data_IF_210512149997
#
_entry.id   IF_210512149997
#
_cell.length_a   1.000
_cell.length_b   1.000
_cell.length_c   1.000
_cell.angle_alpha   90.00
_cell.angle_beta   90.00
_cell.angle_gamma   90.00
#
_symmetry.space_group_name_H-M   'P 1'
#
loop_
_entity.id
_entity.type
_entity.pdbx_description
1 polymer ?
#
# COMPACT_ATOMS: atom_id res chain seq x y z
N UNK A 1 19.91 -34.09 -0.75
CA UNK A 1 17.79 -33.71 -1.50
C UNK A 1 17.67 -33.97 0.33
N UNK A 2 16.85 -32.77 0.67
CA UNK A 2 15.55 -32.91 1.47
C UNK A 2 14.58 -31.26 0.56
N UNK A 3 13.62 -32.16 0.38
CA UNK A 3 12.55 -31.15 -0.52
C UNK A 3 11.66 -30.41 0.85
N UNK A 4 10.10 -30.46 0.32
CA UNK A 4 9.70 -29.07 0.85
C UNK A 4 9.08 -29.45 2.63
N UNK A 5 9.89 -28.17 2.89
CA UNK A 5 9.46 -28.43 4.64
C UNK A 5 9.26 -26.75 5.01
N UNK A 6 9.23 -25.86 3.73
CA UNK A 6 9.23 -24.26 4.07
C UNK A 6 7.73 -23.81 4.11
N UNK A 7 6.89 -24.06 3.18
CA UNK A 7 5.25 -23.56 3.06
C UNK A 7 4.83 -23.96 3.74
N UNK A 8 5.05 -25.39 4.13
CA UNK A 8 3.73 -25.89 5.12
C UNK A 8 3.86 -24.89 6.61
N UNK A 9 4.94 -24.40 7.09
CA UNK A 9 4.83 -23.27 8.33
C UNK A 9 4.40 -21.90 8.48
N UNK A 10 4.34 -21.58 6.73
CA UNK A 10 3.61 -20.25 6.45
C UNK A 10 2.07 -20.18 6.38
N UNK A 11 1.56 -21.51 6.00
CA UNK A 11 0.36 -21.56 5.78
C UNK A 11 -0.33 -22.08 6.94
N UNK A 12 0.45 -22.21 8.17
CA UNK A 12 -0.50 -22.74 9.56
C UNK A 12 -0.48 -21.74 10.61
N UNK A 13 0.24 -20.71 9.92
CA UNK A 13 0.63 -19.13 10.84
C UNK A 13 -0.88 -18.35 10.38
N UNK A 14 -1.15 -18.42 9.17
CA UNK A 14 -2.41 -17.85 8.03
C UNK A 14 -3.64 -18.09 8.46
N UNK A 15 -3.72 -19.77 8.42
CA UNK A 15 -5.18 -20.77 8.72
C UNK A 15 -5.18 -20.83 10.00
N UNK A 16 -5.52 -19.91 11.05
CA UNK A 16 -6.26 -20.08 12.40
C UNK A 16 -6.28 -21.79 12.64
N UNK A 17 -5.80 -22.39 13.44
CA UNK A 17 -6.29 -23.58 13.87
C UNK A 17 -7.22 -23.51 14.91
N UNK A 18 -8.51 -23.94 14.70
CA UNK A 18 -9.96 -24.57 15.45
C UNK A 18 -10.49 -25.41 15.11
N UNK A 19 -9.82 -26.67 15.67
CA UNK A 19 -10.98 -28.03 15.16
C UNK A 19 -11.55 -27.96 16.75
N UNK A 20 -12.86 -28.07 16.66
CA UNK A 20 -13.60 -28.31 17.50
C UNK A 20 -14.84 -28.67 17.01
N UNK A 21 -15.19 -30.46 17.29
CA UNK A 21 -16.39 -30.94 17.00
C UNK A 21 -17.33 -30.74 17.74
N UNK A 22 -18.92 -31.00 16.86
CA UNK A 22 -20.45 -31.41 17.41
C UNK A 22 -21.21 -30.54 16.86
N UNK A 23 -22.18 -31.38 16.09
CA UNK A 23 -22.71 -32.69 16.56
C UNK A 23 -24.37 -32.76 15.48
N UNK A 24 -24.59 -33.50 14.63
CA UNK A 24 -25.72 -33.31 13.53
C UNK A 24 -27.25 -33.24 14.22
N UNK A 25 -27.78 -33.05 13.53
CA UNK A 25 -29.53 -33.63 13.28
C UNK A 25 -30.00 -33.07 11.73
N UNK A 26 -30.68 -34.04 11.50
CA UNK A 26 -31.06 -34.21 9.95
C UNK A 26 -32.69 -33.62 10.31
N UNK A 27 -33.64 -32.90 9.43
CA UNK A 27 -35.08 -33.02 8.78
C UNK A 27 -35.13 -32.20 7.95
N UNK A 28 -35.26 -32.39 6.90
CA UNK A 28 -36.92 -32.98 6.36
C UNK A 28 -37.56 -32.06 5.46
N UNK A 29 -37.78 -32.42 3.79
CA UNK A 29 -38.22 -31.49 2.86
C UNK A 29 -39.65 -30.63 2.96
N UNK A 30 -40.36 -29.81 2.33
CA UNK A 30 -41.30 -29.40 1.48
C UNK A 30 -41.46 -28.29 0.88
N UNK A 31 -41.69 -28.08 -0.70
CA UNK A 31 -41.88 -27.10 -1.26
C UNK A 31 -43.24 -26.68 -1.05
N UNK A 32 -43.36 -24.84 -1.04
CA UNK A 32 -44.49 -24.04 -1.16
C UNK A 32 -44.03 -22.37 -0.83
N UNK A 33 -44.24 -21.98 -2.01
CA UNK A 33 -44.10 -20.18 -3.00
C UNK A 33 -44.87 -19.19 -1.95
N UNK A 34 -44.03 -18.59 -1.25
CA UNK A 34 -44.33 -17.50 -0.42
C UNK A 34 -44.28 -15.98 -1.08
N UNK A 35 -45.52 -15.02 -0.69
CA UNK A 35 -45.84 -13.87 -1.67
C UNK A 35 -44.55 -13.16 -1.06
N UNK A 36 -44.48 -11.83 -1.36
CA UNK A 36 -43.45 -10.50 -0.98
C UNK A 36 -43.74 -9.92 0.30
N UNK A 37 -43.13 -9.61 1.24
CA UNK A 37 -43.64 -8.43 1.89
C UNK A 37 -42.16 -8.06 1.92
N UNK A 38 -42.29 -6.54 2.18
CA UNK A 38 -41.18 -5.60 2.17
C UNK A 38 -40.50 -5.88 3.43
N UNK A 39 -39.47 -5.89 3.50
CA UNK A 39 -37.78 -6.08 4.85
C UNK A 39 -38.55 -5.06 5.45
N UNK A 40 -37.49 -5.54 7.09
CA UNK A 40 -37.85 -4.33 8.22
C UNK A 40 -36.53 -3.83 8.10
N UNK A 41 -36.29 -2.61 8.31
CA UNK A 41 -35.11 -1.50 8.94
C UNK A 41 -34.17 -2.31 9.62
N UNK A 42 -32.86 -2.49 9.23
CA UNK A 42 -31.75 -3.96 9.70
C UNK A 42 -31.40 -2.81 11.04
N UNK A 43 -30.57 -3.54 12.15
CA UNK A 43 -30.25 -2.58 13.66
C UNK A 43 -28.91 -2.56 12.54
N UNK A 44 -28.22 -1.32 13.32
CA UNK A 44 -26.70 -1.39 13.34
C UNK A 44 -25.90 -2.12 13.72
N UNK A 45 -25.15 -3.03 12.73
CA UNK A 45 -24.43 -3.64 12.87
C UNK A 45 -22.94 -3.51 14.09
N UNK A 46 -22.49 -3.81 14.72
CA UNK A 46 -21.56 -4.32 15.34
C UNK A 46 -20.31 -5.32 15.05
N UNK A 47 -19.12 -4.70 14.60
CA UNK A 47 -18.14 -5.89 14.49
C UNK A 47 -17.57 -6.95 15.32
N UNK A 48 -17.14 -8.17 14.74
CA UNK A 48 -17.31 -9.49 15.76
C UNK A 48 -16.07 -9.23 16.84
N UNK A 49 -15.91 -10.06 17.71
CA UNK A 49 -15.39 -9.53 18.76
C UNK A 49 -13.75 -10.63 18.80
N UNK A 50 -13.86 -11.75 17.76
CA UNK A 50 -12.46 -12.60 17.33
C UNK A 50 -12.04 -12.49 15.96
N UNK A 51 -11.47 -11.13 15.48
CA UNK A 51 -10.42 -10.94 14.90
C UNK A 51 -8.90 -11.22 15.99
N UNK A 52 -8.21 -11.96 15.21
CA UNK A 52 -6.89 -12.00 15.67
C UNK A 52 -6.23 -10.62 14.91
N UNK A 53 -5.89 -10.01 15.92
CA UNK A 53 -5.50 -8.80 16.11
C UNK A 53 -4.74 -8.62 14.45
N UNK A 54 -5.00 -8.23 13.17
CA UNK A 54 -4.11 -8.15 12.39
C UNK A 54 -2.62 -7.77 12.56
N UNK A 55 -2.03 -6.49 13.12
CA UNK A 55 -0.98 -6.43 13.79
C UNK A 55 0.31 -7.38 14.17
N UNK A 56 -0.63 -8.48 15.10
CA UNK A 56 0.27 -9.92 15.61
C UNK A 56 -0.02 -10.84 14.31
N UNK A 57 -0.87 -10.76 13.67
CA UNK A 57 -0.28 -11.95 11.97
C UNK A 57 0.06 -11.35 11.49
N UNK A 58 0.59 -9.68 10.92
CA UNK A 58 1.28 -9.38 10.26
C UNK A 58 2.92 -9.50 11.05
N UNK A 59 3.01 -8.96 12.14
CA UNK A 59 4.11 -9.37 12.98
C UNK A 59 4.58 -10.74 13.33
N UNK A 60 3.97 -11.75 13.00
CA UNK A 60 4.33 -13.35 12.78
C UNK A 60 4.65 -13.97 11.59
N UNK A 61 4.14 -13.21 10.30
CA UNK A 61 4.10 -13.36 9.07
C UNK A 61 5.64 -12.85 8.63
N UNK A 62 6.10 -11.44 8.90
CA UNK A 62 6.50 -11.05 8.83
C UNK A 62 8.02 -11.35 9.49
N UNK A 63 7.98 -11.87 10.77
CA UNK A 63 8.71 -12.62 11.49
C UNK A 63 9.19 -14.05 10.46
N UNK A 64 8.41 -14.65 10.71
CA UNK A 64 8.28 -15.97 9.50
C UNK A 64 9.16 -15.44 8.33
N UNK A 65 7.95 -14.50 7.57
CA UNK A 65 9.01 -14.29 6.44
C UNK A 65 10.62 -13.79 6.12
N UNK A 66 11.01 -12.90 7.59
CA UNK A 66 12.39 -12.45 7.87
C UNK A 66 12.87 -13.60 8.05
N UNK A 67 12.72 -14.58 8.93
CA UNK A 67 13.54 -15.95 9.35
C UNK A 67 13.75 -16.83 8.01
N UNK A 68 12.88 -16.88 7.10
CA UNK A 68 12.85 -17.84 5.47
C UNK A 68 14.03 -16.34 4.86
N UNK A 69 13.69 -15.17 4.82
CA UNK A 69 14.50 -14.31 3.93
C UNK A 69 16.24 -14.02 4.47
N UNK A 70 16.59 -15.14 5.27
CA UNK A 70 18.11 -14.89 5.63
C UNK A 70 19.33 -15.69 4.26
N UNK A 71 19.01 -14.89 2.89
CA UNK A 71 19.86 -14.72 2.18
C UNK A 71 19.00 -14.33 0.80
N UNK A 72 18.87 -12.75 0.50
CA UNK A 72 19.46 -12.45 -1.12
C UNK A 72 19.10 -10.81 -0.58
N UNK A 73 19.91 -10.38 -1.26
CA UNK A 73 20.38 -8.77 -1.50
C UNK A 73 19.62 -8.54 -2.83
N UNK A 74 18.85 -7.87 -3.40
CA UNK A 74 18.60 -6.64 -3.80
C UNK A 74 19.68 -5.39 -3.18
N UNK A 75 20.13 -4.54 -4.04
CA UNK A 75 20.81 -3.66 -3.52
C UNK A 75 20.72 -3.03 -2.45
N UNK A 76 19.41 -2.74 -1.94
CA UNK A 76 19.05 -2.72 -0.29
C UNK A 76 17.97 -3.14 0.04
N UNK A 77 17.67 -3.85 -0.01
CA UNK A 77 15.90 -4.82 0.51
C UNK A 77 16.06 -4.65 2.37
N UNK A 78 16.50 -3.85 2.47
CA UNK A 78 16.28 -3.29 4.08
C UNK A 78 16.82 -1.87 4.29
N UNK A 79 16.54 -1.07 3.16
CA UNK A 79 16.73 0.04 3.07
C UNK A 79 16.62 1.28 4.45
N UNK A 80 18.09 1.26 5.56
CA UNK A 80 17.62 2.11 6.59
C UNK A 80 18.33 3.44 5.60
N UNK A 81 17.31 4.45 6.94
CA UNK A 81 17.77 5.88 6.41
C UNK A 81 19.14 6.31 6.13
N UNK A 82 19.34 6.85 5.24
CA UNK A 82 21.46 7.31 5.39
C UNK A 82 21.62 8.29 6.26
N UNK A 83 23.13 7.52 6.38
CA UNK A 83 23.62 8.70 7.49
C UNK A 83 23.93 10.27 7.04
N UNK A 84 23.73 10.86 8.06
CA UNK A 84 23.92 12.43 7.53
C UNK A 84 24.61 13.01 8.74
N UNK A 85 25.49 14.10 8.54
CA UNK A 85 26.12 15.04 9.11
C UNK A 85 25.61 15.76 9.69
N UNK A 86 24.56 16.54 9.66
CA UNK A 86 23.70 17.32 10.61
C UNK A 86 22.18 17.24 11.03
N UNK A 87 21.91 17.67 12.42
CA UNK A 87 20.30 16.99 13.09
C UNK A 87 19.98 18.17 13.32
N UNK A 88 18.52 18.33 12.98
CA UNK A 88 17.31 19.21 13.22
C UNK A 88 16.38 18.42 14.06
N UNK A 89 15.62 19.69 14.46
CA UNK A 89 14.58 18.98 15.43
C UNK A 89 13.18 19.76 15.46
N UNK A 90 11.87 18.99 14.98
CA UNK A 90 10.64 19.47 14.45
C UNK A 90 9.86 19.45 16.10
N UNK A 91 8.72 19.94 16.96
CA UNK A 91 8.55 19.66 17.93
C UNK A 91 7.05 20.50 18.21
N UNK A 92 5.91 19.67 17.61
CA UNK A 92 4.36 20.63 17.67
C UNK A 92 4.53 20.88 18.86
N UNK A 93 4.47 20.81 20.05
CA UNK A 93 4.43 21.47 21.24
C UNK A 93 5.60 22.74 21.62
N UNK A 94 6.66 22.45 21.71
CA UNK A 94 7.59 22.70 22.33
C UNK A 94 8.39 23.66 21.31
N UNK A 95 8.13 23.77 19.97
CA UNK A 95 8.89 24.28 19.07
C UNK A 95 8.71 25.73 18.57
N UNK A 96 9.19 26.43 18.28
CA UNK A 96 9.21 27.95 17.50
C UNK A 96 10.30 27.92 16.43
N UNK A 97 9.52 28.35 15.15
CA UNK A 97 10.24 28.90 14.04
C UNK A 97 10.71 29.75 13.73
N UNK A 98 10.87 30.20 14.57
CA UNK A 98 12.08 31.97 15.04
C UNK A 98 13.21 31.00 15.37
N UNK A 99 13.36 29.99 15.96
CA UNK A 99 14.32 29.29 16.76
C UNK A 99 15.76 28.54 15.54
N UNK A 100 16.56 27.77 15.98
CA UNK A 100 17.88 27.60 14.91
C UNK A 100 17.11 25.98 14.65
N UNK A 101 16.28 25.72 15.41
CA UNK A 101 15.95 23.57 14.80
C UNK A 101 16.86 22.94 15.54
N UNK A 102 17.48 23.39 16.39
CA UNK A 102 18.61 22.69 18.07
C UNK A 102 17.23 21.73 18.29
N UNK A 103 18.28 20.74 18.80
CA UNK A 103 17.48 20.39 20.22
C UNK A 103 16.68 20.64 21.17
N UNK A 104 17.52 21.68 21.45
CA UNK A 104 17.05 22.87 23.00
C UNK A 104 16.19 23.82 22.35
N UNK A 105 16.11 24.20 20.89
CA UNK A 105 15.08 24.78 20.44
C UNK A 105 14.84 24.46 19.29
N UNK A 106 13.66 23.25 19.03
CA UNK A 106 13.10 23.12 18.05
C UNK A 106 12.47 24.04 17.47
N UNK A 107 12.13 23.86 15.74
CA UNK A 107 10.91 24.33 14.87
C UNK A 107 9.52 23.66 15.34
N UNK A 108 8.80 25.18 15.19
CA UNK A 108 7.59 24.32 15.44
C UNK A 108 7.19 23.22 14.25
N UNK A 109 6.82 23.81 12.81
CA UNK A 109 6.48 23.61 11.75
C UNK A 109 7.44 22.46 10.97
N UNK A 110 6.55 21.41 10.17
CA UNK A 110 7.44 20.62 9.23
C UNK A 110 7.75 21.58 7.93
N UNK A 111 6.67 22.07 7.54
CA UNK A 111 6.96 23.29 6.07
C UNK A 111 8.75 23.93 6.70
N UNK A 112 8.37 24.66 7.81
CA UNK A 112 9.72 25.39 8.31
C UNK A 112 10.51 24.39 8.14
N UNK A 113 10.90 23.73 8.20
CA UNK A 113 11.96 22.75 8.28
C UNK A 113 12.00 22.49 6.73
N UNK A 114 11.29 22.13 5.92
CA UNK A 114 11.04 21.47 4.16
C UNK A 114 11.77 23.17 3.67
N UNK A 115 11.45 24.07 3.80
CA UNK A 115 11.73 25.06 3.11
C UNK A 115 13.21 25.23 3.75
N UNK A 116 14.06 25.16 5.17
CA UNK A 116 15.02 25.85 5.74
C UNK A 116 16.59 24.74 5.49
N UNK A 117 16.11 23.35 5.69
CA UNK A 117 17.73 22.24 5.79
C UNK A 117 17.71 22.59 4.58
N UNK A 118 19.58 22.27 4.82
CA UNK A 118 20.26 21.94 3.66
C UNK A 118 20.39 20.47 3.31
N UNK A 119 21.31 20.40 2.09
CA UNK A 119 21.28 18.86 2.05
C UNK A 119 22.69 18.53 3.33
N UNK A 120 22.58 17.01 3.76
CA UNK A 120 23.40 16.13 4.51
C UNK A 120 22.87 16.66 6.30
N UNK A 121 21.06 16.92 6.12
CA UNK A 121 20.78 17.17 7.04
C UNK A 121 19.09 15.70 7.72
N UNK A 122 19.27 15.69 8.87
CA UNK A 122 18.43 14.85 9.44
C UNK A 122 17.27 15.52 10.38
N UNK A 123 16.45 15.75 10.02
CA UNK A 123 15.21 15.96 10.61
C UNK A 123 14.45 15.57 11.32
N UNK A 124 14.25 15.14 12.97
CA UNK A 124 13.97 14.71 13.76
C UNK A 124 12.66 15.07 13.95
N UNK A 125 11.44 14.69 14.20
CA UNK A 125 10.45 14.76 14.03
C UNK A 125 10.01 14.13 15.83
N UNK A 126 9.40 15.27 16.42
CA UNK A 126 8.97 14.70 18.28
C UNK A 126 7.57 14.38 17.81
N UNK A 127 7.17 13.34 18.68
CA UNK A 127 5.60 13.18 18.41
C UNK A 127 4.65 14.13 18.84
N UNK A 128 3.39 14.04 18.00
CA UNK A 128 2.50 15.36 18.29
C UNK A 128 1.60 15.15 16.70
N UNK A 129 0.77 15.79 16.44
CA UNK A 129 -0.14 16.16 15.11
C UNK A 129 0.75 17.29 14.96
N UNK A 130 0.44 17.04 13.70
CA UNK A 130 0.76 18.16 12.40
C UNK A 130 -0.28 17.96 11.23
N UNK A 131 -0.12 19.18 11.33
CA UNK A 131 -1.69 19.95 10.32
C UNK A 131 -1.45 20.36 9.45
N UNK A 132 -1.65 20.43 7.89
CA UNK A 132 -1.43 20.88 6.86
C UNK A 132 -1.20 20.33 6.31
N UNK A 133 -0.18 19.45 6.13
CA UNK A 133 1.13 18.60 5.12
C UNK A 133 2.16 19.19 5.11
N UNK A 134 3.05 18.74 4.12
CA UNK A 134 4.34 19.30 3.80
C UNK A 134 4.52 19.29 2.60
N UNK A 135 5.43 20.02 2.27
CA UNK A 135 5.82 20.32 0.56
C UNK A 135 7.09 19.99 0.55
N UNK A 136 7.96 19.48 0.31
CA UNK A 136 9.53 19.10 -0.20
C UNK A 136 9.89 19.37 -1.43
N UNK A 137 10.13 20.82 -1.69
CA UNK A 137 10.63 21.34 -2.95
C UNK A 137 12.51 21.07 -2.97
N UNK A 138 13.36 20.95 -1.83
CA UNK A 138 14.53 21.21 -1.18
C UNK A 138 14.72 20.16 -0.41
N UNK A 139 15.53 18.93 -1.97
CA UNK A 139 16.03 17.75 -0.90
C UNK A 139 17.53 18.27 -1.11
N UNK A 140 18.41 17.33 -1.30
CA UNK A 140 19.81 17.13 -1.33
C UNK A 140 20.47 16.80 -2.43
N UNK A 141 21.70 16.54 -2.57
CA UNK A 141 22.24 16.08 -3.52
C UNK A 141 23.69 15.05 -3.60
N UNK A 142 24.33 14.71 -4.33
CA UNK A 142 24.69 13.59 -4.57
C UNK A 142 25.57 13.00 -3.13
N UNK A 143 24.47 11.97 -2.34
CA UNK A 143 25.06 11.44 -1.20
C UNK A 143 25.02 11.95 0.15
N UNK A 144 24.33 13.12 -0.12
CA UNK A 144 23.90 14.01 1.09
C UNK A 144 22.45 14.32 1.30
N UNK A 145 21.78 13.20 1.67
CA UNK A 145 20.42 13.66 1.90
C UNK A 145 19.98 14.37 2.89
N UNK A 146 18.51 14.80 2.44
CA UNK A 146 17.22 15.20 3.59
C UNK A 146 16.99 13.98 4.27
N UNK A 147 16.30 14.10 5.13
CA UNK A 147 15.84 12.96 5.94
C UNK A 147 14.64 13.48 6.91
N UNK A 148 13.98 12.97 6.82
CA UNK A 148 12.71 13.71 7.94
C UNK A 148 11.92 12.30 8.83
N UNK A 149 12.40 12.43 9.66
CA UNK A 149 11.91 11.18 10.51
C UNK A 149 11.28 10.77 11.75
N UNK A 150 10.65 9.77 12.29
CA UNK A 150 10.48 10.01 13.46
C UNK A 150 11.39 10.07 14.35
N UNK A 151 11.74 10.93 15.61
CA UNK A 151 12.36 10.83 16.83
C UNK A 151 12.24 9.68 17.00
N UNK A 152 11.28 9.06 17.45
CA UNK A 152 11.21 7.85 17.81
C UNK A 152 10.12 7.32 17.30
N UNK A 153 10.00 6.21 16.48
CA UNK A 153 9.17 5.35 15.84
C UNK A 153 8.72 4.40 16.83
N UNK A 154 8.60 3.94 18.24
CA UNK A 154 7.45 3.16 18.87
C UNK A 154 6.41 4.15 18.94
N UNK A 155 6.35 5.85 18.88
CA UNK A 155 5.77 6.61 19.33
C UNK A 155 5.62 7.63 18.22
N UNK A 156 5.65 7.82 16.72
CA UNK A 156 5.60 8.27 15.77
C UNK A 156 4.68 9.48 15.68
N UNK A 157 5.26 11.04 15.27
CA UNK A 157 4.61 12.22 15.17
C UNK A 157 3.46 11.71 13.76
N UNK A 158 2.04 12.28 14.00
CA UNK A 158 1.20 11.85 13.20
C UNK A 158 0.97 13.31 12.12
N UNK A 159 1.14 12.99 10.88
CA UNK A 159 0.89 14.52 9.93
C UNK A 159 -0.48 14.22 9.62
N UNK A 160 -1.39 15.19 9.53
CA UNK A 160 -2.36 15.54 8.64
C UNK A 160 -2.70 16.31 7.61
N UNK A 161 -3.51 15.69 6.37
CA UNK A 161 -3.47 16.51 5.25
C UNK A 161 -4.15 17.99 5.62
N UNK A 162 -3.81 18.68 4.60
CA UNK A 162 -4.36 20.24 4.81
C UNK A 162 -5.46 20.11 3.73
N UNK A 163 -6.37 21.37 3.66
CA UNK A 163 -7.75 21.30 3.36
C UNK A 163 -7.00 22.35 1.75
N UNK A 164 -5.95 22.27 1.92
CA UNK A 164 -5.49 23.71 0.73
C UNK A 164 -4.44 22.55 -0.11
N UNK A 165 -4.15 21.25 -0.09
CA UNK A 165 -3.28 20.66 -0.57
C UNK A 165 -3.94 19.15 -0.57
N UNK A 166 -3.11 18.83 -1.70
CA UNK A 166 -3.74 17.50 -2.59
C UNK A 166 -3.12 16.28 -1.64
N UNK A 167 -1.62 16.18 -1.22
CA UNK A 167 -1.05 15.50 -0.42
C UNK A 167 -0.93 15.74 0.73
N UNK A 168 -0.27 14.77 1.78
CA UNK A 168 -0.29 14.97 2.98
C UNK A 168 1.35 15.09 2.90
N UNK A 169 2.19 13.85 2.42
CA UNK A 169 3.22 14.60 1.94
C UNK A 169 3.65 14.77 0.77
N UNK A 170 4.05 15.84 -0.13
CA UNK A 170 4.19 16.31 -1.40
C UNK A 170 6.14 15.97 -1.58
N UNK A 171 6.44 15.47 -2.70
CA UNK A 171 8.09 15.38 -2.56
C UNK A 171 7.91 16.11 -4.12
N UNK A 172 8.80 17.19 -4.58
CA UNK A 172 9.56 17.70 -5.91
C UNK A 172 11.17 17.78 -5.91
N UNK A 173 11.41 16.86 -5.12
CA UNK A 173 12.91 17.03 -4.60
C UNK A 173 13.45 15.83 -4.98
N UNK A 174 15.08 15.74 -5.04
CA UNK A 174 16.20 14.35 -5.15
C UNK A 174 16.75 14.32 -3.89
N UNK A 175 16.96 13.00 -3.76
CA UNK A 175 17.76 12.62 -2.29
C UNK A 175 17.02 13.23 -1.15
N UNK A 176 15.92 12.60 -1.08
CA UNK A 176 14.54 12.87 -0.13
C UNK A 176 14.51 11.29 0.89
N UNK A 177 14.79 11.47 2.30
CA UNK A 177 13.93 10.31 3.04
C UNK A 177 12.96 10.72 3.53
N UNK A 178 11.56 9.60 3.57
CA UNK A 178 10.51 9.83 4.68
C UNK A 178 10.46 8.59 5.63
N UNK A 179 10.83 8.78 7.07
CA UNK A 179 10.95 7.30 7.53
C UNK A 179 10.11 7.36 9.00
N UNK A 180 9.43 6.35 9.06
CA UNK A 180 8.52 6.08 10.35
C UNK A 180 7.58 7.30 10.63
N UNK A 181 6.73 7.81 9.42
CA UNK A 181 5.62 8.78 10.10
C UNK A 181 4.06 8.24 9.85
N UNK A 182 3.38 8.55 11.10
CA UNK A 182 2.59 8.42 10.76
C UNK A 182 1.45 9.26 9.75
N UNK A 183 0.74 8.64 8.81
CA UNK A 183 0.18 9.73 7.80
C UNK A 183 -1.16 9.49 7.68
N UNK A 184 -2.20 10.42 7.69
CA UNK A 184 -3.29 10.13 7.80
C UNK A 184 -4.32 11.82 6.89
N UNK A 185 -5.74 11.55 6.36
CA UNK A 185 -5.95 12.62 6.33
C UNK A 185 -6.68 13.17 7.63
N UNK A 186 -7.33 14.65 7.17
CA UNK A 186 -7.49 15.00 8.40
C UNK A 186 -9.14 14.63 9.21
N UNK A 187 -8.82 14.83 10.34
CA UNK A 187 -9.73 13.96 11.84
C UNK A 187 -11.35 14.89 11.82
N UNK A 188 -11.19 15.84 10.72
CA UNK A 188 -12.72 16.92 10.95
C UNK A 188 -13.88 16.14 10.07
N UNK A 189 -14.33 15.13 9.60
CA UNK A 189 -15.30 14.15 9.28
C UNK A 189 -15.49 14.47 7.43
N UNK A 190 -14.82 15.34 7.16
CA UNK A 190 -14.99 15.53 5.43
C UNK A 190 -13.60 15.34 5.01
N UNK A 191 -13.81 13.83 4.52
CA UNK A 191 -12.41 13.11 4.19
C UNK A 191 -12.59 13.39 2.41
N UNK A 192 -11.55 13.79 1.86
CA UNK A 192 -11.43 14.82 0.80
C UNK A 192 -11.44 13.65 -0.29
N UNK A 193 -11.98 13.65 -1.38
CA UNK A 193 -11.92 12.81 -2.47
C UNK A 193 -11.19 12.55 -3.22
N UNK A 194 -9.90 13.19 -3.22
CA UNK A 194 -8.66 13.12 -4.27
C UNK A 194 -7.35 13.81 -3.28
N UNK A 195 -7.68 13.29 -1.66
CA UNK A 195 -6.34 13.09 -1.48
C UNK A 195 -5.30 12.32 -1.39
N UNK A 196 -4.52 12.45 -0.84
CA UNK A 196 -2.99 11.52 -0.87
C UNK A 196 -2.44 11.33 0.32
N UNK A 197 -1.83 10.26 0.77
CA UNK A 197 -1.03 10.34 1.51
C UNK A 197 0.10 10.91 1.24
N UNK A 198 0.88 9.96 0.66
CA UNK A 198 2.46 10.45 -0.25
C UNK A 198 1.79 10.13 -1.51
N UNK A 199 2.59 12.22 -2.43
CA UNK A 199 2.76 12.02 -3.46
C UNK A 199 4.28 12.01 -3.96
N UNK A 200 4.85 11.34 -4.92
CA UNK A 200 6.07 11.87 -5.53
C UNK A 200 5.78 12.24 -7.11
N UNK A 201 5.71 14.12 -7.14
CA UNK A 201 5.68 14.01 -8.77
C UNK A 201 6.40 15.33 -8.89
N UNK A 202 7.81 15.20 -9.89
CA UNK A 202 8.41 16.16 -10.00
C UNK A 202 7.75 16.73 -10.98
N UNK A 203 7.48 18.32 -10.52
CA UNK A 203 6.80 19.15 -11.77
C UNK A 203 7.81 20.33 -12.46
N UNK A 204 8.74 19.98 -12.46
CA UNK A 204 9.78 21.19 -13.33
C UNK A 204 11.23 20.25 -13.63
N UNK A 205 11.76 19.27 -13.18
CA UNK A 205 12.95 18.18 -13.25
C UNK A 205 12.95 17.18 -13.15
N UNK A 206 13.49 15.91 -13.82
CA UNK A 206 13.63 15.35 -13.11
C UNK A 206 14.68 14.38 -11.93
N UNK A 207 13.79 13.80 -11.16
CA UNK A 207 13.87 13.87 -9.67
C UNK A 207 14.71 11.94 -9.43
N UNK A 208 15.30 11.94 -8.67
CA UNK A 208 16.30 10.62 -8.36
C UNK A 208 16.13 10.77 -6.76
N UNK A 209 16.49 9.05 -6.25
CA UNK A 209 17.09 8.90 -4.79
C UNK A 209 15.62 9.37 -3.72
N UNK A 210 14.58 8.54 -3.89
CA UNK A 210 14.01 8.67 -2.91
C UNK A 210 13.82 7.57 -2.34
N UNK A 211 13.12 7.51 -0.74
CA UNK A 211 13.25 6.50 0.01
C UNK A 211 11.87 6.80 0.63
N UNK A 212 11.13 5.91 0.46
CA UNK A 212 9.58 6.16 1.42
C UNK A 212 10.09 4.71 2.37
N UNK A 213 10.52 5.09 3.88
CA UNK A 213 10.55 3.91 4.82
C UNK A 213 9.87 3.69 6.08
N UNK A 214 9.09 2.79 6.34
CA UNK A 214 8.47 2.08 7.58
C UNK A 214 7.59 3.24 7.86
N UNK A 215 6.46 3.88 7.13
CA UNK A 215 5.34 4.87 7.17
C UNK A 215 4.38 3.83 7.43
N UNK A 216 3.65 4.54 7.83
CA UNK A 216 2.19 4.24 8.63
C UNK A 216 1.40 4.96 7.77
N UNK A 217 0.17 4.65 6.49
CA UNK A 217 -0.46 5.85 5.79
C UNK A 217 -1.65 5.12 5.97
N UNK A 218 -2.66 5.91 6.50
CA UNK A 218 -4.51 5.54 6.32
C UNK A 218 -5.30 6.06 6.83
N UNK A 219 -6.65 5.93 6.66
CA UNK A 219 -7.79 6.29 6.70
C UNK A 219 -8.01 7.47 5.65
N UNK A 220 -6.74 7.45 4.34
CA UNK A 220 -6.58 8.10 3.22
C UNK A 220 -8.22 8.46 2.13
N UNK A 221 -9.23 8.70 1.67
CA UNK A 221 -10.32 9.08 1.10
C UNK A 221 -11.21 8.61 1.84
N UNK A 222 -12.72 9.18 1.44
CA UNK A 222 -13.85 9.09 2.40
C UNK A 222 -14.26 7.63 2.54
N UNK A 223 -14.95 7.27 3.37
CA UNK A 223 -15.14 5.71 3.71
C UNK A 223 -15.97 5.07 3.28
N UNK A 224 -17.32 6.13 3.28
CA UNK A 224 -18.95 5.82 2.54
C UNK A 224 -19.49 7.43 1.79
N UNK A 225 -19.73 7.89 1.01
CA UNK A 225 -20.62 8.60 1.06
C UNK A 225 -21.77 8.54 0.93
N UNK A 226 -22.84 7.36 0.86
CA UNK A 226 -24.00 7.62 1.21
C UNK A 226 -24.89 8.02 -0.26
N UNK A 227 -23.91 7.88 -1.13
CA UNK A 227 -24.69 8.66 -2.54
C UNK A 227 -23.87 9.70 -3.46
N UNK A 228 -23.13 10.20 -2.61
CA UNK A 228 -21.99 11.22 -3.21
C UNK A 228 -21.26 10.35 -4.27
N UNK A 229 -21.18 11.63 -5.29
CA UNK A 229 -20.19 10.92 -6.70
C UNK A 229 -19.13 10.06 -6.62
N UNK A 230 -19.13 9.13 -7.38
CA UNK A 230 -18.24 8.17 -7.79
C UNK A 230 -16.87 8.55 -8.21
N UNK A 231 -16.65 9.66 -8.17
CA UNK A 231 -15.33 10.78 -8.77
C UNK A 231 -14.42 10.85 -7.93
N UNK A 232 -14.43 10.21 -6.88
CA UNK A 232 -13.01 10.31 -5.62
C UNK A 232 -12.08 9.14 -6.52
N UNK A 233 -10.67 10.27 -6.00
CA UNK A 233 -9.62 9.48 -6.73
C UNK A 233 -8.71 9.85 -5.99
N UNK A 234 -8.63 9.07 -4.42
CA UNK A 234 -7.57 9.25 -3.59
C UNK A 234 -6.46 8.55 -3.62
N UNK A 235 -5.50 8.54 -3.26
CA UNK A 235 -4.02 7.51 -3.30
C UNK A 235 -3.83 7.43 -1.81
N UNK A 236 -3.28 6.21 -1.56
CA UNK A 236 -2.56 6.48 -0.25
C UNK A 236 -1.19 6.48 0.00
N UNK A 237 -0.11 6.13 -1.32
CA UNK A 237 1.17 6.49 -2.19
C UNK A 237 0.88 6.42 -3.18
N UNK A 238 1.77 7.47 -3.55
CA UNK A 238 1.92 7.26 -5.62
C UNK A 238 2.97 7.86 -5.62
N UNK A 239 3.61 7.60 -6.58
CA UNK A 239 4.97 8.02 -7.27
C UNK A 239 4.50 8.24 -8.86
N UNK A 240 4.49 9.11 -9.47
CA UNK A 240 3.97 9.40 -10.62
C UNK A 240 4.88 10.75 -11.51
N UNK A 241 5.03 10.39 -12.66
CA UNK A 241 5.46 10.56 -13.53
C UNK A 241 4.44 12.11 -14.20
N UNK A 242 4.94 13.32 -14.56
CA UNK A 242 4.32 14.57 -15.30
C UNK A 242 5.25 15.01 -16.56
N UNK A 243 5.37 13.95 -17.25
CA UNK A 243 6.72 14.20 -18.33
C UNK A 243 8.24 14.30 -17.96
N UNK A 244 8.70 14.47 -16.36
CA UNK A 244 10.02 14.35 -16.04
C UNK A 244 9.92 13.12 -15.41
N UNK A 245 11.26 12.43 -15.07
CA UNK A 245 11.51 11.28 -14.83
C UNK A 245 11.95 11.13 -13.26
N UNK A 246 10.99 10.05 -12.84
CA UNK A 246 11.43 9.59 -11.15
C UNK A 246 12.69 8.26 -11.15
N UNK A 247 13.60 8.71 -11.03
CA UNK A 247 15.02 7.40 -11.00
C UNK A 247 15.29 6.73 -9.37
N UNK A 248 15.77 5.74 -9.18
CA UNK A 248 16.36 5.03 -7.97
C UNK A 248 15.07 5.93 -6.68
N UNK A 249 13.89 4.92 -6.86
CA UNK A 249 12.93 5.17 -5.78
C UNK A 249 12.72 3.96 -5.39
N UNK A 250 12.89 3.88 -3.74
CA UNK A 250 12.57 2.88 -2.85
C UNK A 250 11.25 2.78 -2.22
N UNK A 251 10.66 2.10 -1.76
CA UNK A 251 9.07 2.03 -1.01
C UNK A 251 9.20 1.09 -0.70
N UNK A 252 9.64 0.70 0.90
CA UNK A 252 9.93 -0.18 1.68
C UNK A 252 9.41 -0.09 3.18
N UNK A 253 9.15 -1.22 3.45
CA UNK A 253 8.47 -1.68 5.34
C UNK A 253 7.16 -0.72 5.04
N UNK A 254 6.59 -0.04 4.37
CA UNK A 254 5.62 0.86 4.45
C UNK A 254 3.84 0.03 5.20
N UNK A 255 2.84 0.60 5.72
CA UNK A 255 2.29 -0.14 5.97
C UNK A 255 1.04 0.94 5.43
N UNK A 256 -0.39 0.07 4.54
CA UNK A 256 -0.89 0.97 4.15
C UNK A 256 -2.46 0.29 3.69
N UNK A 257 -3.44 0.96 5.32
CA UNK A 257 -5.09 0.24 5.45
C UNK A 257 -5.72 1.74 5.93
N UNK A 258 -7.12 0.88 5.34
CA UNK A 258 -8.25 2.19 5.76
C UNK A 258 -8.39 2.81 4.45
N UNK A 259 -7.87 2.31 3.05
CA UNK A 259 -7.86 3.20 2.11
C UNK A 259 -8.71 3.13 1.74
N UNK A 260 -9.55 4.19 1.13
CA UNK A 260 -11.14 4.60 0.22
C UNK A 260 -10.50 5.22 -1.13
N UNK A 261 -9.62 4.91 -1.68
CA UNK A 261 -9.67 4.99 -2.90
C UNK A 261 -10.30 5.94 -4.29
N UNK A 262 -11.25 5.10 -4.68
CA UNK A 262 -12.13 5.31 -5.32
C UNK A 262 -11.79 4.69 -6.89
N UNK A 263 -11.74 5.93 -8.26
CA UNK A 263 -11.48 4.98 -9.58
C UNK A 263 -9.78 4.95 -8.91
N UNK A 264 -9.05 4.90 -8.10
CA UNK A 264 -7.42 5.15 -8.32
C UNK A 264 -7.19 3.66 -7.02
N UNK A 265 -5.88 3.78 -7.49
CA UNK A 265 -5.29 2.67 -6.31
C UNK A 265 -4.23 2.99 -5.23
N UNK A 266 -3.97 1.95 -4.54
CA UNK A 266 -3.63 2.13 -3.00
C UNK A 266 -1.70 2.73 -3.15
N UNK A 267 -0.83 2.05 -3.41
CA UNK A 267 0.71 2.47 -3.72
C UNK A 267 0.91 2.26 -5.32
N UNK A 268 1.03 3.04 -5.66
CA UNK A 268 1.19 3.69 -7.11
C UNK A 268 2.37 3.93 -7.79
N UNK A 269 2.86 3.09 -8.64
CA UNK A 269 4.20 3.77 -9.42
C UNK A 269 3.74 3.66 -10.85
N UNK A 270 3.65 5.14 -11.43
CA UNK A 270 2.98 5.64 -13.00
C UNK A 270 3.81 6.42 -13.39
N UNK A 271 4.13 5.45 -14.55
CA UNK A 271 4.69 6.73 -16.20
C UNK A 271 6.35 6.53 -16.11
N UNK A 272 7.15 7.45 -16.19
CA UNK A 272 8.30 7.49 -16.79
C UNK A 272 9.19 7.35 -15.15
N UNK A 273 9.20 6.35 -14.70
CA UNK A 273 9.77 6.00 -13.29
C UNK A 273 10.42 4.31 -13.74
N UNK A 274 11.83 4.63 -13.00
CA UNK A 274 12.53 3.50 -13.83
C UNK A 274 13.78 3.42 -12.48
N UNK A 275 14.54 2.21 -12.42
CA UNK A 275 15.11 1.80 -11.13
C UNK A 275 14.12 1.93 -9.61
N UNK A 276 13.34 1.24 -9.49
CA UNK A 276 12.25 1.21 -8.12
C UNK A 276 12.14 0.12 -7.31
N UNK A 277 11.99 0.18 -6.32
CA UNK A 277 11.91 -0.96 -5.51
C UNK A 277 10.56 -0.39 -4.56
N UNK A 278 9.63 -1.80 -4.55
CA UNK A 278 8.29 -1.62 -3.98
C UNK A 278 8.52 -3.04 -3.25
N UNK A 279 8.87 -2.45 -2.00
CA UNK A 279 9.37 -3.98 -1.08
C UNK A 279 9.18 -3.95 0.69
N UNK A 280 8.55 -5.27 0.76
CA UNK A 280 8.15 -5.42 2.24
C UNK A 280 7.01 -4.78 2.81
N UNK A 281 6.37 -3.90 2.09
CA UNK A 281 5.27 -3.49 2.34
C UNK A 281 3.97 -4.15 2.57
N UNK A 282 3.53 -3.51 3.85
CA UNK A 282 1.95 -4.19 4.11
C UNK A 282 0.87 -3.32 3.46
N UNK A 283 0.19 -4.23 2.87
CA UNK A 283 -1.52 -3.08 2.39
C UNK A 283 -2.24 -4.02 2.45
N UNK A 284 -3.30 -3.66 3.11
CA UNK A 284 -4.74 -4.35 3.64
C UNK A 284 -5.96 -3.73 4.38
N UNK A 285 -6.93 -4.40 3.83
CA UNK A 285 -8.37 -2.98 3.86
C UNK A 285 -8.68 -2.56 3.31
N UNK A 286 -8.26 -2.60 2.14
CA UNK A 286 -8.34 -1.18 1.04
C UNK A 286 -9.50 -2.19 0.12
N UNK A 287 -10.19 -0.69 -0.20
CA UNK A 287 -11.23 -0.82 -1.44
C UNK A 287 -10.85 -0.94 -2.59
N UNK A 288 -9.47 -0.76 -3.32
CA UNK A 288 -9.45 -0.67 -4.88
C UNK A 288 -7.92 -1.27 -4.75
N UNK A 289 -7.30 -1.74 -5.87
CA UNK A 289 -5.79 -2.77 -6.30
C UNK A 289 -5.04 -1.81 -5.18
N UNK A 290 -4.78 -2.66 -4.62
CA UNK A 290 -3.36 -2.68 -3.44
C UNK A 290 -2.05 -2.01 -3.94
N UNK A 291 -1.50 -2.67 -4.87
CA UNK A 291 -0.22 -2.37 -5.58
C UNK A 291 -0.14 -2.09 -7.14
N UNK A 292 -0.08 -0.90 -7.37
CA UNK A 292 -0.28 -0.69 -8.90
C UNK A 292 0.96 -0.33 -9.70
N UNK A 293 1.42 -0.81 -10.73
CA UNK A 293 2.85 -0.52 -11.39
C UNK A 293 2.43 0.04 -13.42
N UNK A 294 1.69 1.17 -13.08
CA UNK A 294 1.71 2.00 -14.31
C UNK A 294 2.15 2.34 -15.25
N UNK A 295 2.30 1.97 -16.54
CA UNK A 295 2.82 2.63 -17.79
C UNK A 295 2.03 2.91 -19.01
N UNK A 296 2.78 3.79 -19.46
CA UNK A 296 1.82 4.12 -21.12
C UNK A 296 0.44 5.04 -20.84
N UNK A 297 0.35 5.18 -19.63
CA UNK A 297 -1.19 5.71 -18.80
C UNK A 297 -1.21 7.03 -20.01
N UNK A 298 0.19 8.07 -20.01
CA UNK A 298 -0.31 9.31 -20.45
C UNK A 298 0.44 9.52 -22.05
N UNK A 299 1.37 8.59 -22.07
CA UNK A 299 1.96 8.28 -23.44
C UNK A 299 3.10 7.02 -23.51
N UNK A 300 3.17 6.89 -24.97
CA UNK A 300 4.23 5.69 -25.19
C UNK A 300 5.34 5.97 -24.94
N UNK A 301 5.56 6.87 -24.11
CA UNK A 301 7.46 7.51 -23.97
C UNK A 301 7.68 7.32 -22.13
N UNK A 302 6.05 7.41 -21.68
CA UNK A 302 6.45 6.71 -19.87
C UNK A 302 6.09 5.74 -19.96
N UNK A 303 7.25 4.58 -19.46
CA UNK A 303 6.85 3.58 -19.17
C UNK A 303 7.78 2.93 -17.87
N UNK A 304 6.70 2.33 -16.66
CA UNK A 304 7.34 2.14 -15.03
C UNK A 304 8.38 1.33 -15.72
N UNK A 305 9.62 0.59 -15.23
CA UNK A 305 10.46 -0.48 -16.01
C UNK A 305 11.37 -0.45 -14.57
N UNK A 306 12.60 -1.57 -14.64
CA UNK A 306 13.19 -1.84 -13.97
C UNK A 306 12.91 -1.77 -12.90
N UNK A 307 11.86 -2.88 -12.75
CA UNK A 307 11.32 -2.44 -11.23
C UNK A 307 11.48 -3.99 -10.28
N UNK A 308 11.85 -3.73 -8.68
CA UNK A 308 11.59 -5.05 -7.89
C UNK A 308 10.28 -4.59 -6.90
N UNK A 309 9.22 -5.69 -7.60
CA UNK A 309 8.34 -5.69 -6.36
C UNK A 309 7.83 -7.08 -5.72
N UNK A 310 8.88 -7.12 -4.31
CA UNK A 310 9.05 -8.31 -3.71
C UNK A 310 8.58 -8.44 -2.20
N UNK A 311 8.47 -9.34 -1.34
CA UNK A 311 8.44 -9.24 -0.22
C UNK A 311 7.26 -8.54 0.24
N UNK A 312 6.16 -8.28 -0.39
CA UNK A 312 5.19 -7.11 0.07
C UNK A 312 4.35 -8.50 0.60
N UNK A 313 3.32 -8.01 1.39
CA UNK A 313 2.11 -8.94 2.05
C UNK A 313 1.26 -7.98 1.38
N UNK A 314 -0.13 -8.37 0.83
CA UNK A 314 -1.37 -8.07 0.19
C UNK A 314 -2.28 -8.62 0.94
N UNK A 315 -3.82 -8.05 1.82
CA UNK A 315 -4.12 -9.29 2.18
C UNK A 315 -5.56 -8.04 2.45
N UNK A 316 -6.87 -8.70 2.06
CA UNK A 316 -8.22 -8.03 1.97
C UNK A 316 -8.30 -6.58 1.43
N UNK A 317 -7.48 -6.82 -0.02
CA UNK A 317 -7.65 -5.79 -1.27
C UNK A 317 -8.58 -6.50 -2.19
N UNK A 318 -10.01 -5.84 -1.49
CA UNK A 318 -11.50 -6.26 -1.96
C UNK A 318 -12.05 -4.75 -2.64
N UNK A 319 -12.78 -4.51 -3.49
CA UNK A 319 -13.52 -3.29 -3.80
C UNK A 319 -14.53 -3.61 -2.66
N UNK A 320 -15.05 -4.60 -2.43
CA UNK A 320 -16.29 -4.69 -0.95
C UNK A 320 -15.90 -4.67 0.13
N UNK A 321 -14.91 -4.23 0.51
CA UNK A 321 -14.18 -3.96 1.36
C UNK A 321 -14.17 -2.77 1.61
N UNK A 322 -14.82 -1.76 3.46
CA UNK A 322 -15.55 -2.74 4.23
C UNK A 322 -17.13 -3.16 4.50
N UNK A 323 -17.73 -2.35 3.07
CA UNK A 323 -19.08 -2.78 2.75
C UNK A 323 -19.87 -4.04 1.79
N UNK A 324 -19.73 -4.88 2.39
CA UNK A 324 -19.95 -5.82 1.65
C UNK A 324 -21.33 -5.81 0.52
N UNK A 325 -22.57 -4.98 0.47
CA UNK A 325 -23.31 -4.63 0.04
C UNK A 325 -23.28 -3.83 -1.41
N UNK A 326 -22.31 -2.84 -1.56
CA UNK A 326 -21.95 -1.85 -1.96
C UNK A 326 -20.82 -2.12 -2.90
N UNK A 327 -20.09 -1.91 -2.59
CA UNK A 327 -18.73 -2.20 -2.99
C UNK A 327 -18.41 -0.75 -3.43
N UNK A 328 -16.56 -0.80 -3.38
CA UNK A 328 -16.44 1.06 -4.30
C UNK A 328 -17.13 1.04 -5.53
N UNK A 329 -17.59 2.13 -5.38
CA UNK A 329 -18.46 2.55 -6.65
C UNK A 329 -17.97 3.08 -7.63
N UNK A 330 -16.92 2.62 -8.15
CA UNK A 330 -16.42 2.67 -9.58
C UNK A 330 -16.86 1.59 -10.28
N UNK A 331 -16.77 0.36 -9.56
CA UNK A 331 -17.57 -0.84 -10.10
C UNK A 331 -18.89 -1.20 -9.80
N UNK A 332 -19.30 -1.72 -11.29
CA UNK A 332 -20.59 -2.02 -11.13
C UNK A 332 -21.54 -2.81 -9.83
N UNK A 333 -22.15 -2.54 -9.43
CA UNK A 333 -22.64 -3.47 -8.33
C UNK A 333 -22.69 -4.91 -8.75
N UNK A 334 -22.00 -6.03 -7.64
CA UNK A 334 -21.54 -7.07 -8.23
C UNK A 334 -20.40 -7.58 -8.77
N UNK A 335 -19.55 -6.86 -9.07
CA UNK A 335 -18.32 -6.69 -9.65
C UNK A 335 -17.36 -6.64 -9.09
N UNK A 336 -16.60 -7.58 -8.45
CA UNK A 336 -15.07 -7.73 -7.96
C UNK A 336 -14.09 -8.03 -8.66
N UNK A 337 -13.21 -6.61 -8.75
CA UNK A 337 -12.05 -6.14 -9.74
C UNK A 337 -10.85 -5.78 -8.87
N UNK A 338 -10.84 -5.14 -7.49
CA UNK A 338 -9.53 -5.34 -6.94
C UNK A 338 -8.43 -6.30 -7.03
N UNK A 339 -7.56 -5.34 -7.82
CA UNK A 339 -6.07 -6.41 -7.74
C UNK A 339 -5.04 -6.17 -6.44
N UNK A 340 -4.48 -7.78 -6.20
CA UNK A 340 -3.83 -7.54 -5.06
C UNK A 340 -2.43 -6.97 -5.71
N UNK A 341 -1.75 -7.59 -6.84
CA UNK A 341 -0.47 -6.73 -7.75
C UNK A 341 -1.35 -6.20 -9.02
N UNK A 342 -1.44 -5.25 -9.47
CA UNK A 342 -1.57 -4.89 -10.84
C UNK A 342 -0.40 -4.62 -11.71
N UNK A 343 -0.06 -4.80 -12.70
CA UNK A 343 1.31 -4.35 -13.43
C UNK A 343 0.42 -3.61 -15.03
N UNK A 344 -0.22 -2.59 -14.83
CA UNK A 344 -0.47 -1.59 -16.45
C UNK A 344 0.68 -1.81 -17.05
N UNK A 345 0.86 -2.10 -17.64
CA UNK A 345 2.04 -1.42 -18.95
C UNK A 345 2.88 -1.70 -18.34
N UNK A 346 3.70 -2.47 -17.40
CA UNK A 346 5.14 -2.17 -17.12
C UNK A 346 5.87 -3.00 -17.71
N UNK A 347 7.55 -2.70 -17.49
CA UNK A 347 8.37 -3.27 -18.19
C UNK A 347 9.75 -3.91 -17.64
N UNK A 348 10.42 -5.11 -17.41
CA UNK A 348 11.15 -5.33 -16.67
C UNK A 348 11.70 -5.12 -15.21
N UNK A 349 10.25 -6.14 -15.10
CA UNK A 349 10.16 -6.45 -13.92
C UNK A 349 10.18 -7.65 -13.21
N UNK A 350 10.84 -7.61 -11.87
CA UNK A 350 10.88 -8.68 -11.04
C UNK A 350 9.87 -8.72 -10.09
N UNK A 351 8.66 -9.69 -9.99
CA UNK A 351 7.78 -9.83 -9.14
C UNK A 351 7.71 -10.99 -8.45
N UNK A 352 8.31 -10.64 -6.88
CA UNK A 352 8.74 -12.25 -6.62
C UNK A 352 8.17 -12.09 -5.08
N UNK A 353 8.27 -13.17 -4.57
CA UNK A 353 7.90 -13.80 -2.86
C UNK A 353 7.06 -13.05 -2.24
N UNK A 354 6.19 -12.61 -2.67
CA UNK A 354 5.10 -11.26 -2.20
C UNK A 354 3.91 -12.54 -1.85
N UNK A 355 3.64 -12.26 -0.50
CA UNK A 355 2.02 -13.04 -0.10
C UNK A 355 0.98 -12.16 -0.38
N UNK A 356 0.05 -12.85 -1.15
CA UNK A 356 -1.05 -11.97 -1.57
C UNK A 356 -2.18 -12.76 -1.69
N UNK A 357 -3.61 -12.38 -1.03
CA UNK A 357 -4.55 -13.22 -0.67
C UNK A 357 -5.85 -12.19 -0.05
N UNK A 358 -6.84 -13.10 -0.02
CA UNK A 358 -7.75 -12.44 -0.18
C UNK A 358 -8.50 -11.36 -0.98
N UNK A 359 -7.89 -11.50 -1.98
CA UNK A 359 -8.54 -10.47 -2.99
C UNK A 359 -9.10 -10.91 -4.00
N UNK A 360 -9.63 -9.82 -4.81
CA UNK A 360 -10.43 -9.95 -5.83
C UNK A 360 -9.99 -10.75 -6.76
N UNK A 361 -9.05 -10.03 -7.45
CA UNK A 361 -8.09 -10.70 -8.13
C UNK A 361 -6.45 -10.67 -7.88
N UNK A 362 -5.60 -11.88 -7.66
CA UNK A 362 -4.65 -12.10 -6.93
C UNK A 362 -3.23 -11.02 -7.91
N UNK A 363 -2.69 -11.82 -8.31
CA UNK A 363 -1.77 -10.40 -9.10
C UNK A 363 -2.24 -10.92 -11.07
N UNK A 364 -2.16 -9.65 -11.75
CA UNK A 364 -2.60 -9.52 -12.67
C UNK A 364 -1.57 -8.86 -13.86
N UNK A 365 -1.50 -9.57 -15.07
CA UNK A 365 -0.49 -8.72 -15.61
C UNK A 365 -1.04 -8.04 -16.88
N UNK A 366 -1.47 -6.92 -17.31
CA UNK A 366 -2.46 -6.60 -18.47
C UNK A 366 -2.38 -5.22 -18.71
N UNK A 367 -2.50 -5.06 -20.08
CA UNK A 367 -1.80 -3.24 -20.21
C UNK A 367 -3.07 -2.95 -20.86
N UNK A 368 -4.14 -1.86 -20.16
CA UNK A 368 -5.32 -1.20 -20.77
C UNK A 368 -4.90 -0.57 -22.07
N UNK A 369 -3.72 -0.06 -21.62
CA UNK A 369 -3.40 0.81 -23.15
C UNK A 369 -3.28 0.61 -24.23
N UNK A 370 -3.46 -0.93 -24.67
CA UNK A 370 -2.75 -2.05 -25.14
C UNK A 370 -1.61 -2.14 -25.75
N UNK A 371 -0.39 -1.28 -24.77
CA UNK A 371 0.87 -1.68 -25.56
C UNK A 371 1.67 -2.82 -24.60
N UNK A 372 2.25 -3.80 -24.85
CA UNK A 372 3.33 -4.59 -25.07
C UNK A 372 3.78 -4.91 -23.43
N UNK A 373 3.62 -5.42 -22.63
CA UNK A 373 4.22 -5.50 -21.70
C UNK A 373 5.22 -6.85 -22.08
N UNK A 374 6.28 -6.29 -21.09
CA UNK A 374 7.66 -7.33 -21.72
C UNK A 374 8.62 -7.47 -20.35
N UNK A 375 9.02 -8.23 -20.56
CA UNK A 375 10.11 -8.51 -19.99
C UNK A 375 10.00 -8.48 -18.07
N UNK A 376 8.81 -9.18 -17.88
CA UNK A 376 8.23 -9.13 -16.33
C UNK A 376 8.52 -10.99 -15.95
N UNK A 377 9.26 -11.18 -14.90
CA UNK A 377 9.22 -12.28 -13.84
C UNK A 377 8.49 -12.61 -13.02
N UNK A 378 7.42 -13.23 -12.85
CA UNK A 378 6.85 -13.64 -11.88
C UNK A 378 7.28 -14.48 -11.25
N UNK A 379 7.86 -14.95 -10.23
CA UNK A 379 8.07 -16.20 -9.24
C UNK A 379 8.07 -16.38 -7.83
N UNK A 380 8.19 -17.34 -7.46
CA UNK A 380 7.97 -17.50 -5.80
C UNK A 380 7.28 -16.47 -4.63
N UNK A 381 6.16 -16.11 -5.60
CA UNK A 381 4.91 -15.71 -4.85
C UNK A 381 4.02 -16.92 -4.21
N UNK A 382 3.08 -16.43 -3.15
CA UNK A 382 1.87 -17.02 -2.52
C UNK A 382 1.09 -16.27 -2.51
N UNK A 383 -0.13 -17.04 -3.86
CA UNK A 383 -1.03 -16.39 -3.66
C UNK A 383 -2.32 -16.96 -3.48
N UNK A 384 -3.36 -16.68 -2.51
CA UNK A 384 -4.38 -17.42 -2.20
C UNK A 384 -5.77 -16.64 -2.01
N UNK A 385 -7.02 -17.57 -1.94
CA UNK A 385 -8.31 -16.87 -2.01
C UNK A 385 -8.47 -15.71 -2.50
N UNK A 386 -8.07 -15.66 -3.45
CA UNK A 386 -8.90 -14.61 -4.57
C UNK A 386 -9.91 -15.20 -5.03
N UNK A 387 -10.83 -14.15 -5.24
CA UNK A 387 -12.47 -14.47 -5.33
C UNK A 387 -12.55 -15.12 -7.01
N UNK A 388 -11.75 -14.40 -8.02
CA UNK A 388 -11.60 -14.91 -8.92
C UNK A 388 -10.04 -15.52 -9.74
N UNK A 389 -8.99 -15.40 -10.58
CA UNK A 389 -7.73 -15.86 -10.89
C UNK A 389 -6.24 -15.41 -9.43
N UNK A 390 -5.99 -16.33 -9.63
CA UNK A 390 -4.88 -16.34 -8.11
C UNK A 390 -3.53 -15.36 -9.58
N UNK A 391 -3.92 -15.86 -10.62
CA UNK A 391 -3.10 -15.16 -11.79
C UNK A 391 -3.54 -14.86 -13.15
N UNK A 392 -3.48 -14.07 -13.73
CA UNK A 392 -4.17 -13.52 -14.87
C UNK A 392 -2.95 -13.05 -15.50
N UNK A 393 -2.94 -13.28 -17.03
CA UNK A 393 -2.03 -12.96 -18.24
C UNK A 393 -2.93 -12.86 -19.35
N UNK A 394 -2.62 -11.42 -19.32
CA UNK A 394 -3.57 -10.86 -20.77
C UNK A 394 -3.41 -11.41 -22.21
N UNK A 395 -3.57 -10.97 -23.27
CA UNK A 395 -3.58 -11.48 -24.81
C UNK A 395 -1.96 -10.71 -25.32
N UNK A 396 -1.87 -9.67 -24.37
CA UNK A 396 -0.60 -8.83 -25.48
C UNK A 396 0.43 -8.97 -24.46
N UNK A 397 1.00 -9.52 -23.94
CA UNK A 397 2.11 -9.62 -23.10
C UNK A 397 3.53 -10.84 -23.39
N UNK A 398 4.52 -10.28 -23.36
CA UNK A 398 5.88 -11.06 -23.06
C UNK A 398 6.20 -11.19 -22.05
N UNK A 399 5.50 -12.43 -21.13
CA UNK A 399 6.11 -12.33 -19.63
C UNK A 399 6.53 -14.01 -19.88
N UNK A 400 7.86 -14.66 -19.03
CA UNK A 400 8.71 -15.10 -18.93
C UNK A 400 8.05 -16.08 -17.07
N UNK A 401 7.63 -17.01 -16.99
CA UNK A 401 7.59 -17.41 -16.33
C UNK A 401 8.36 -18.48 -15.82
N UNK A 402 8.76 -18.68 -14.51
CA UNK A 402 9.71 -19.42 -13.63
C UNK A 402 10.04 -19.81 -12.72
N UNK A 403 9.59 -21.16 -12.36
CA UNK A 403 9.43 -21.93 -11.13
C UNK A 403 8.25 -21.27 -10.66
N UNK A 404 7.04 -22.07 -11.15
CA UNK A 404 5.94 -22.02 -9.86
C UNK A 404 5.40 -21.06 -9.12
N UNK A 405 4.54 -20.74 -9.40
CA UNK A 405 3.57 -19.80 -8.70
C UNK A 405 2.87 -21.08 -7.82
N UNK A 406 3.36 -20.94 -6.45
CA UNK A 406 2.94 -22.10 -5.85
C UNK A 406 0.98 -21.83 -5.36
N UNK A 407 0.42 -22.17 -6.77
CA UNK A 407 -1.21 -22.48 -6.33
C UNK A 407 -1.16 -23.97 -5.66
N UNK A 408 -0.98 -23.39 -4.41
CA UNK A 408 -1.75 -24.69 -3.33
C UNK A 408 -3.20 -24.22 -3.91
N UNK A 409 -4.25 -24.68 -4.41
CA UNK A 409 -5.79 -25.04 -3.90
C UNK A 409 -4.94 -25.53 -2.62
N UNK A 410 -5.06 -25.16 -1.46
CA UNK A 410 -5.45 -26.06 -0.38
C UNK A 410 -7.00 -26.10 -1.14
N UNK A 411 -6.75 -27.53 -0.63
CA UNK A 411 -8.48 -27.90 -1.18
C UNK A 411 -9.17 -27.64 0.56
N UNK A 412 -9.33 -26.89 0.51
CA UNK A 412 -10.58 -26.22 1.45
C UNK A 412 -11.73 -27.14 1.39
N UNK A 413 -11.76 -28.37 1.80
CA UNK A 413 -12.90 -29.32 1.75
C UNK A 413 -13.67 -28.91 2.28
N UNK A 414 -14.73 -27.91 1.92
CA UNK A 414 -16.20 -27.60 2.47
C UNK A 414 -16.10 -26.70 3.73
N UNK A 415 -15.22 -25.67 3.84
CA UNK A 415 -15.02 -24.61 4.37
C UNK A 415 -15.29 -23.53 3.34
N UNK A 416 -16.77 -23.15 3.79
CA UNK A 416 -17.35 -21.81 3.23
C UNK A 416 -16.66 -20.99 3.96
N UNK A 417 -15.96 -20.16 3.49
CA UNK A 417 -15.80 -18.35 3.91
C UNK A 417 -16.51 -17.68 3.81
N UNK A 418 -17.44 -17.55 5.23
CA UNK A 418 -18.46 -16.84 5.22
C UNK A 418 -18.15 -15.48 5.33
N UNK A 419 -17.11 -14.99 5.16
CA UNK A 419 -16.32 -13.40 5.09
C UNK A 419 -16.71 -12.65 3.27
N UNK A 420 -17.98 -11.84 3.51
CA UNK A 420 -18.47 -11.75 2.21
C UNK A 420 -18.99 -12.17 1.17
N UNK A 421 -19.91 -12.79 0.92
CA UNK A 421 -20.81 -13.32 -0.17
C UNK A 421 -21.66 -12.12 -0.54
#
# INVERSE_FOLDING_TARGET
MPGPLRAALVLALIVGASGLACGGEEDGGGDTPIERTPAPANPAYAPPADRIDPAVAATSTFAALAALGEARSGPDANAAPPATTLSRYVSAQAGDDAQDGSEANPWRTLQHAADTVDPDTTVYVEAGDYEGGIVITRGGDTDRWVVFTARDTSNPPRLLGGMDRDAVVAIDASWVTIHGLEIASHDRGDLRSDEIGINVEPESADISHIRLLDNHIHHIGPPDTGGKSCSYNAHGLIAQSKGYRIANLIIDGNELHDLYVGNSECLVVNGLVEQFQVTRNYVHDVNNIAIDIIGYEKSSRETTRFGLVADNVVLDASNYWPYCTRGNCTYPEGDESSDGIYVDGGAGLDIAYNVVGRTDHGIELQSENGELIRDVEVHHNLVFNSNYEQLTIGASENVTERDNVLVDEPTLANTTLEGCK
#
